data_IF_629180391025
#
_entry.id   IF_629180391025
#
_cell.length_a   1.000
_cell.length_b   1.000
_cell.length_c   1.000
_cell.angle_alpha   90.00
_cell.angle_beta   90.00
_cell.angle_gamma   90.00
#
_symmetry.space_group_name_H-M   'P 1'
#
loop_
_entity.id
_entity.type
_entity.pdbx_description
1 polymer ?
#
# COMPACT_ATOMS: atom_id res chain seq x y z
N UNK A 1 -13.09 16.16 -15.42
CA UNK A 1 -11.35 15.51 -15.03
C UNK A 1 -12.18 13.71 -14.57
N UNK A 2 -10.84 13.18 -14.43
CA UNK A 2 -11.13 11.42 -14.25
C UNK A 2 -10.30 11.53 -13.13
N UNK A 3 -10.67 10.72 -11.84
CA UNK A 3 -10.11 10.30 -10.59
C UNK A 3 -9.35 8.97 -10.80
N UNK A 4 -8.78 8.24 -10.32
CA UNK A 4 -8.54 6.90 -10.11
C UNK A 4 -8.98 6.84 -8.16
N UNK A 5 -10.19 6.36 -7.94
CA UNK A 5 -10.52 6.38 -6.51
C UNK A 5 -10.47 4.73 -6.08
N UNK A 6 -9.87 4.82 -4.77
CA UNK A 6 -10.48 4.01 -3.86
C UNK A 6 -10.45 4.02 -2.54
N UNK A 7 -11.27 3.16 -1.63
CA UNK A 7 -11.31 3.66 -0.48
C UNK A 7 -10.44 2.46 0.19
N UNK A 8 -10.20 2.62 1.89
CA UNK A 8 -8.57 1.93 2.29
C UNK A 8 -8.56 2.29 3.56
N UNK A 9 -8.71 1.24 4.59
CA UNK A 9 -7.70 1.66 6.01
C UNK A 9 -6.45 0.96 5.81
N UNK A 10 -6.17 2.50 6.60
CA UNK A 10 -4.68 2.58 7.02
C UNK A 10 -4.23 2.03 7.81
N UNK A 11 -3.22 1.73 7.99
CA UNK A 11 -2.32 0.84 8.83
C UNK A 11 -1.56 1.76 9.71
N UNK A 12 -1.53 1.89 11.14
CA UNK A 12 -1.13 2.42 12.40
C UNK A 12 0.69 2.35 12.03
N UNK A 13 1.07 3.27 12.55
CA UNK A 13 2.66 3.81 12.01
C UNK A 13 3.93 2.62 12.73
N UNK A 14 3.44 2.30 13.85
CA UNK A 14 4.02 0.88 14.18
C UNK A 14 4.21 -0.29 13.58
N UNK A 15 2.98 -0.89 12.71
CA UNK A 15 2.69 -1.64 11.94
C UNK A 15 3.43 -1.62 10.25
N UNK A 16 3.20 -0.77 9.97
CA UNK A 16 3.98 -0.49 8.81
C UNK A 16 5.46 -0.31 9.33
N UNK A 17 6.02 0.22 10.20
CA UNK A 17 7.52 0.65 10.57
C UNK A 17 7.83 -1.85 10.56
N UNK A 18 7.44 -2.14 11.10
CA UNK A 18 7.37 -3.82 11.64
C UNK A 18 7.02 -4.33 10.30
N UNK A 19 6.36 -4.03 9.10
CA UNK A 19 6.14 -4.73 7.91
C UNK A 19 6.94 -4.48 6.69
N UNK A 20 7.79 -2.95 7.03
CA UNK A 20 8.84 -2.54 5.96
C UNK A 20 10.09 -3.14 6.15
N UNK A 21 10.56 -3.32 7.78
CA UNK A 21 11.74 -4.51 8.26
C UNK A 21 11.74 -5.59 7.52
N UNK A 22 10.64 -6.32 7.36
CA UNK A 22 10.56 -7.73 6.30
C UNK A 22 11.16 -7.85 4.97
N UNK A 23 11.50 -6.38 4.65
CA UNK A 23 12.22 -6.46 3.17
C UNK A 23 13.58 -7.00 3.76
N UNK A 24 14.50 -6.42 4.66
CA UNK A 24 16.02 -6.74 5.14
C UNK A 24 16.13 -8.06 5.03
N UNK A 25 14.87 -8.79 5.77
CA UNK A 25 14.65 -10.49 5.51
C UNK A 25 15.26 -11.37 4.19
N UNK A 26 14.40 -10.71 3.12
CA UNK A 26 14.71 -11.43 1.87
C UNK A 26 15.32 -10.56 0.33
N UNK A 27 16.47 -10.29 1.13
CA UNK A 27 17.00 -9.08 -0.38
C UNK A 27 16.79 -9.33 -1.71
N UNK A 28 16.94 -10.90 -1.99
CA UNK A 28 17.07 -11.76 -2.97
C UNK A 28 15.79 -11.97 -3.36
N UNK A 29 14.88 -11.57 -3.21
CA UNK A 29 13.67 -11.92 -3.26
C UNK A 29 13.52 -11.02 -4.56
N UNK A 30 13.20 -11.63 -6.03
CA UNK A 30 12.58 -10.50 -7.18
C UNK A 30 11.72 -10.16 -6.96
N UNK A 31 10.97 -9.58 -6.02
CA UNK A 31 9.90 -8.40 -6.09
C UNK A 31 10.15 -6.94 -6.07
N UNK A 32 9.08 -6.37 -6.29
CA UNK A 32 9.16 -4.86 -6.16
C UNK A 32 8.06 -4.36 -4.65
N UNK A 33 8.89 -4.16 -3.67
CA UNK A 33 8.29 -3.67 -2.25
C UNK A 33 7.85 -2.57 -2.70
N UNK A 34 6.36 -2.83 -1.99
CA UNK A 34 6.18 -1.55 -1.66
C UNK A 34 6.31 -0.56 -0.72
N UNK A 35 5.94 0.86 -1.01
CA UNK A 35 6.75 1.75 -0.06
C UNK A 35 6.07 2.25 1.15
N UNK A 36 6.65 1.84 2.80
CA UNK A 36 5.93 1.75 3.78
C UNK A 36 4.62 2.94 3.97
N UNK A 37 4.61 4.48 3.20
CA UNK A 37 3.73 5.45 3.36
C UNK A 37 2.59 4.82 2.26
N UNK A 38 2.96 4.08 1.48
CA UNK A 38 1.56 3.27 0.64
C UNK A 38 1.18 2.03 1.17
N UNK A 39 1.38 1.31 2.28
CA UNK A 39 0.97 0.30 2.98
C UNK A 39 -0.55 0.65 3.39
N UNK A 40 -1.68 0.07 2.83
CA UNK A 40 -2.65 0.23 3.48
C UNK A 40 -3.90 -0.93 2.93
N UNK A 41 -4.87 -1.29 3.46
CA UNK A 41 -5.81 -2.30 3.00
C UNK A 41 -6.66 -1.82 2.68
N UNK A 42 -6.92 -2.20 1.06
CA UNK A 42 -7.97 -1.74 0.19
C UNK A 42 -9.15 -2.01 0.48
N UNK A 43 -10.65 -1.38 0.58
CA UNK A 43 -11.92 -1.91 0.97
C UNK A 43 -12.75 -2.09 -0.29
N UNK A 44 -12.51 -1.07 -1.11
CA UNK A 44 -13.08 -0.69 -2.34
C UNK A 44 -12.42 -0.42 -3.19
N UNK A 45 -12.63 -0.38 -4.74
CA UNK A 45 -11.71 -0.11 -6.00
C UNK A 45 -12.88 0.23 -6.89
N UNK A 46 -13.36 2.04 -6.98
CA UNK A 46 -13.78 2.41 -7.87
C UNK A 46 -13.62 2.70 -9.34
N UNK A 47 -11.49 2.49 -9.52
CA UNK A 47 -11.08 2.45 -10.47
C UNK A 47 -11.39 4.08 -11.16
N UNK A 48 -11.38 4.28 -12.37
CA UNK A 48 -11.84 5.67 -13.21
C UNK A 48 -12.75 6.36 -13.10
N UNK A 49 -13.24 7.37 -11.86
CA UNK A 49 -14.80 8.39 -12.24
C UNK A 49 -14.43 9.37 -12.66
N UNK A 50 -15.77 9.84 -13.40
CA UNK A 50 -15.86 11.44 -14.07
C UNK A 50 -16.13 12.03 -12.44
N UNK A 51 -15.61 13.45 -12.27
CA UNK A 51 -15.41 14.41 -11.40
C UNK A 51 -17.37 14.55 -10.94
#
# INVERSE_FOLDING_TARGET
MRHRIFLAINLPENVKKKLADFKSKWPDLPCRWTKAENLHITLVFLGSVSD
#
